data_IF_400884896736
#
_entry.id   IF_400884896736
#
_cell.length_a   1.000
_cell.length_b   1.000
_cell.length_c   1.000
_cell.angle_alpha   90.00
_cell.angle_beta   90.00
_cell.angle_gamma   90.00
#
_symmetry.space_group_name_H-M   'P 1'
#
loop_
_entity.id
_entity.type
_entity.pdbx_description
1 polymer ?
#
# COMPACT_ATOMS: atom_id res chain seq x y z
N UNK A 1 -45.51 -62.13 44.74
CA UNK A 1 -45.07 -60.45 44.75
C UNK A 1 -44.27 -59.66 43.69
N UNK A 2 -43.73 -58.72 43.05
CA UNK A 2 -43.29 -57.79 42.64
C UNK A 2 -42.91 -58.45 41.26
N UNK A 3 -43.82 -57.90 40.70
CA UNK A 3 -43.82 -56.87 39.05
C UNK A 3 -42.78 -56.85 38.01
N UNK A 4 -42.82 -57.69 37.18
CA UNK A 4 -42.02 -57.49 35.90
C UNK A 4 -42.89 -55.75 35.44
N UNK A 5 -41.96 -54.83 35.17
CA UNK A 5 -42.11 -53.83 34.14
C UNK A 5 -41.30 -53.51 32.75
N UNK A 6 -41.95 -54.12 32.25
CA UNK A 6 -41.97 -53.59 30.73
C UNK A 6 -41.94 -52.09 30.57
N UNK A 7 -40.84 -51.45 30.26
CA UNK A 7 -40.87 -50.02 29.24
C UNK A 7 -40.33 -49.56 27.97
N UNK A 8 -41.24 -50.04 27.02
CA UNK A 8 -41.13 -49.37 25.31
C UNK A 8 -41.08 -48.33 25.63
N UNK A 9 -39.95 -47.15 25.54
CA UNK A 9 -40.44 -46.47 24.28
C UNK A 9 -39.54 -45.45 24.04
N UNK A 10 -39.41 -45.08 22.50
CA UNK A 10 -38.68 -43.83 21.97
C UNK A 10 -37.19 -43.82 21.68
N UNK A 11 -36.94 -44.78 20.52
CA UNK A 11 -35.70 -44.51 19.50
C UNK A 11 -35.50 -42.99 19.07
N UNK A 12 -35.14 -41.72 20.15
CA UNK A 12 -34.89 -40.72 19.52
C UNK A 12 -33.52 -40.32 18.32
N UNK A 13 -34.42 -40.57 17.57
CA UNK A 13 -33.37 -39.68 15.83
C UNK A 13 -32.84 -38.27 16.14
N UNK A 14 -32.26 -37.83 16.86
CA UNK A 14 -31.68 -36.70 16.63
C UNK A 14 -30.93 -36.34 15.89
N UNK A 15 -31.35 -35.81 14.51
CA UNK A 15 -30.94 -34.72 13.22
C UNK A 15 -30.30 -33.80 14.14
N UNK A 16 -28.95 -33.81 14.60
CA UNK A 16 -28.58 -32.49 14.87
C UNK A 16 -28.44 -32.14 13.27
N UNK A 17 -28.69 -30.94 13.12
CA UNK A 17 -28.60 -30.25 12.17
C UNK A 17 -27.04 -29.82 11.88
N UNK A 18 -26.93 -29.41 11.27
CA UNK A 18 -25.73 -29.04 10.30
C UNK A 18 -25.15 -27.41 10.76
N UNK A 19 -24.32 -27.96 11.51
CA UNK A 19 -23.22 -26.38 11.61
C UNK A 19 -21.91 -26.39 11.20
N UNK A 20 -22.52 -26.67 9.50
CA UNK A 20 -21.09 -25.89 9.26
C UNK A 20 -20.62 -24.50 9.78
N UNK A 21 -19.74 -24.88 10.35
CA UNK A 21 -18.15 -23.92 11.03
C UNK A 21 -17.98 -23.23 9.91
N UNK A 22 -18.61 -22.38 9.34
CA UNK A 22 -17.66 -21.33 7.89
C UNK A 22 -17.88 -19.99 8.73
N UNK A 23 -16.33 -19.57 8.27
CA UNK A 23 -16.32 -17.95 8.71
C UNK A 23 -15.78 -17.33 10.14
N UNK A 24 -14.77 -17.75 10.57
CA UNK A 24 -13.57 -17.36 11.03
C UNK A 24 -13.19 -16.32 10.10
N UNK A 25 -13.74 -15.04 10.45
CA UNK A 25 -13.93 -13.67 9.61
C UNK A 25 -12.77 -12.74 9.70
N UNK A 26 -11.68 -13.26 9.28
CA UNK A 26 -10.25 -12.62 9.50
C UNK A 26 -10.67 -10.87 8.37
N UNK A 27 -11.30 -11.18 8.40
CA UNK A 27 -11.44 -9.65 6.80
C UNK A 27 -11.65 -8.41 8.38
N UNK A 28 -12.32 -8.23 9.28
CA UNK A 28 -12.04 -7.63 10.48
C UNK A 28 -11.14 -6.89 11.25
N UNK A 29 -9.82 -7.45 11.24
CA UNK A 29 -8.74 -7.39 11.64
C UNK A 29 -8.04 -6.32 10.68
N UNK A 30 -7.76 -6.78 9.99
CA UNK A 30 -6.97 -6.28 8.47
C UNK A 30 -7.40 -5.12 8.32
N UNK A 31 -9.11 -4.96 8.09
CA UNK A 31 -9.58 -3.12 7.98
C UNK A 31 -8.98 -1.94 9.07
N UNK A 32 -8.95 -2.63 10.44
CA UNK A 32 -8.50 -1.51 11.55
C UNK A 32 -7.43 -0.98 11.41
N UNK A 33 -6.18 -2.12 11.30
CA UNK A 33 -5.01 -1.72 10.98
C UNK A 33 -5.08 -1.13 9.84
N UNK A 34 -4.96 -1.39 8.68
CA UNK A 34 -4.79 -0.74 7.63
C UNK A 34 -5.12 0.75 7.66
N UNK A 35 -6.34 1.00 8.20
CA UNK A 35 -6.71 2.03 8.23
C UNK A 35 -5.87 2.88 9.07
N UNK A 36 -5.12 2.55 9.95
CA UNK A 36 -4.25 3.39 10.84
C UNK A 36 -3.38 3.68 10.38
N UNK A 37 -2.68 2.75 9.11
CA UNK A 37 -1.43 3.15 8.55
C UNK A 37 -1.40 4.45 7.51
N UNK A 38 -2.78 4.38 6.94
CA UNK A 38 -3.47 5.14 6.08
C UNK A 38 -3.24 6.45 6.55
N UNK A 39 -4.48 6.65 7.77
CA UNK A 39 -4.08 7.89 8.38
C UNK A 39 -2.75 8.48 9.07
N UNK A 40 -2.08 7.46 9.85
CA UNK A 40 -0.67 8.15 9.92
C UNK A 40 -0.04 8.75 9.06
N UNK A 41 -0.12 8.11 7.69
CA UNK A 41 0.94 8.51 6.67
C UNK A 41 0.11 9.96 6.38
N UNK A 42 -1.14 9.82 6.40
CA UNK A 42 -1.79 11.47 6.27
C UNK A 42 -2.11 12.18 6.95
N UNK A 43 -1.84 11.61 8.22
CA UNK A 43 -1.23 13.32 9.10
C UNK A 43 0.18 13.76 8.72
N UNK A 44 1.07 12.47 8.75
CA UNK A 44 2.43 13.26 8.46
C UNK A 44 2.54 13.73 7.09
N UNK A 45 1.86 13.69 6.01
CA UNK A 45 1.36 13.99 4.93
C UNK A 45 1.32 16.03 4.80
N UNK A 46 0.01 15.78 5.90
CA UNK A 46 -0.58 17.19 6.47
C UNK A 46 0.79 18.38 6.79
N UNK A 47 1.22 17.29 8.16
CA UNK A 47 1.90 17.72 8.23
C UNK A 47 3.35 18.81 8.06
N UNK A 48 3.78 17.85 6.62
CA UNK A 48 5.15 18.32 5.85
C UNK A 48 4.08 19.51 4.81
N UNK A 49 2.78 19.26 4.38
CA UNK A 49 2.67 20.35 3.57
C UNK A 49 2.68 21.44 4.15
N UNK A 50 2.25 21.65 5.19
CA UNK A 50 2.17 23.26 6.67
C UNK A 50 3.63 23.47 6.33
N UNK A 51 4.16 22.30 7.04
CA UNK A 51 5.54 23.32 6.89
C UNK A 51 6.48 23.98 5.55
N UNK A 52 6.30 23.35 4.48
CA UNK A 52 6.55 23.17 3.42
C UNK A 52 5.93 25.08 3.10
N UNK A 53 4.31 25.36 3.13
CA UNK A 53 3.62 26.05 3.32
C UNK A 53 3.87 27.66 3.84
N UNK A 54 4.73 27.33 4.80
CA UNK A 54 5.05 28.25 5.39
C UNK A 54 6.55 28.22 5.61
N UNK A 55 7.20 27.83 4.85
CA UNK A 55 8.91 28.03 4.27
C UNK A 55 9.56 27.93 5.27
N UNK A 56 9.05 26.53 6.58
CA UNK A 56 10.36 25.96 7.49
C UNK A 56 11.25 24.72 6.79
N UNK A 57 10.30 23.97 5.60
CA UNK A 57 10.93 23.53 5.19
C UNK A 57 11.58 23.39 3.35
N UNK A 58 12.55 23.04 3.49
CA UNK A 58 13.17 23.28 2.21
C UNK A 58 13.54 24.72 1.92
N UNK A 59 13.94 25.33 2.51
CA UNK A 59 14.10 26.92 2.68
C UNK A 59 15.45 27.38 1.58
N UNK A 60 16.42 26.39 1.92
CA UNK A 60 17.27 26.45 0.96
C UNK A 60 17.21 25.75 -0.33
N UNK A 61 16.33 25.32 -1.01
CA UNK A 61 16.11 24.68 -2.35
C UNK A 61 15.74 25.17 -3.26
N UNK A 62 15.84 25.38 -4.28
CA UNK A 62 15.35 25.88 -5.70
C UNK A 62 14.20 26.03 -5.76
N UNK A 63 13.52 27.05 -6.39
CA UNK A 63 11.88 26.74 -6.38
C UNK A 63 11.66 25.65 -7.45
N UNK A 64 12.65 24.95 -7.93
CA UNK A 64 12.03 24.00 -9.11
C UNK A 64 12.53 22.88 -7.98
N UNK A 65 12.85 22.29 -7.29
CA UNK A 65 13.32 21.93 -6.20
C UNK A 65 11.81 21.54 -5.34
N UNK A 66 11.57 22.59 -4.81
CA UNK A 66 10.29 22.83 -4.00
C UNK A 66 9.04 22.87 -4.85
N UNK A 67 8.95 22.99 -6.15
CA UNK A 67 7.67 22.78 -7.24
C UNK A 67 8.11 21.23 -7.10
N UNK A 68 8.86 20.46 -7.37
CA UNK A 68 9.37 18.92 -7.45
C UNK A 68 8.96 18.29 -6.53
N UNK A 69 9.10 18.62 -5.20
CA UNK A 69 8.67 18.25 -4.09
C UNK A 69 7.41 18.16 -3.85
N UNK A 70 6.80 19.76 -4.09
CA UNK A 70 5.32 20.13 -3.61
C UNK A 70 4.23 18.59 -4.46
N UNK A 71 4.65 18.49 -6.03
CA UNK A 71 3.96 17.98 -7.07
C UNK A 71 3.99 16.32 -6.67
N UNK A 72 5.15 15.82 -5.89
CA UNK A 72 5.21 14.54 -5.21
C UNK A 72 4.58 14.41 -4.24
N UNK A 73 4.59 15.32 -3.32
CA UNK A 73 3.76 15.26 -2.48
C UNK A 73 2.36 15.13 -2.41
N UNK A 74 1.56 15.93 -3.52
CA UNK A 74 0.73 15.91 -3.85
C UNK A 74 0.27 14.35 -4.71
N UNK A 75 1.09 13.77 -5.34
CA UNK A 75 0.76 12.32 -5.77
C UNK A 75 0.66 11.24 -4.78
N UNK A 76 1.25 11.83 -3.77
CA UNK A 76 1.71 10.81 -2.19
C UNK A 76 0.03 11.18 -1.51
N UNK A 77 -0.04 12.03 -1.65
CA UNK A 77 -1.64 12.38 -0.80
C UNK A 77 -2.86 11.98 -1.86
N UNK A 78 -3.11 12.14 -2.77
CA UNK A 78 -4.38 11.82 -3.68
C UNK A 78 -4.43 10.18 -3.64
N UNK A 79 -3.03 9.47 -4.11
CA UNK A 79 -2.54 7.68 -3.94
C UNK A 79 -3.27 7.80 -2.45
N UNK A 80 -2.61 7.91 -1.34
CA UNK A 80 -3.36 7.89 0.44
C UNK A 80 -4.81 7.67 0.39
N UNK A 81 -5.46 8.79 -0.12
CA UNK A 81 -6.83 9.26 -0.28
C UNK A 81 -7.66 8.35 -0.90
N UNK A 82 -7.39 7.81 -2.37
CA UNK A 82 -7.87 6.76 -2.78
C UNK A 82 -7.57 4.83 -2.06
N UNK A 83 -6.55 4.94 -1.64
CA UNK A 83 -6.35 3.94 -0.92
C UNK A 83 -7.17 3.79 0.69
N UNK A 84 -7.50 5.27 1.13
CA UNK A 84 -8.06 4.95 2.31
C UNK A 84 -9.46 4.61 2.07
N UNK A 85 -9.93 4.91 0.64
CA UNK A 85 -11.31 4.82 0.64
C UNK A 85 -11.58 3.62 -0.33
N UNK A 86 -10.64 2.93 -1.27
CA UNK A 86 -10.40 1.53 -1.31
C UNK A 86 -8.93 1.03 -1.25
N UNK A 87 -9.03 0.29 -0.47
CA UNK A 87 -7.52 -0.70 0.00
C UNK A 87 -7.14 -1.46 -0.96
N UNK A 88 -8.10 -1.77 -1.53
CA UNK A 88 -7.59 -2.92 -3.07
C UNK A 88 -7.77 -2.14 -4.73
N UNK A 89 -7.53 -0.25 -4.62
CA UNK A 89 -7.08 0.02 -5.43
C UNK A 89 -6.00 -0.54 -5.80
N UNK A 90 -5.40 -1.15 -6.89
CA UNK A 90 -4.53 -1.78 -7.05
C UNK A 90 -3.12 -0.25 -8.11
N UNK A 91 -3.96 0.36 -8.94
CA UNK A 91 -3.33 1.31 -9.10
C UNK A 91 -3.56 2.59 -8.51
N UNK A 92 -3.90 2.75 -7.42
CA UNK A 92 -3.42 3.72 -6.50
C UNK A 92 -2.25 2.84 -5.37
N UNK A 93 -1.95 2.02 -5.58
CA UNK A 93 -0.99 1.52 -4.51
C UNK A 93 0.33 1.56 -5.77
N UNK A 94 -0.01 1.76 -6.93
CA UNK A 94 0.77 2.17 -8.01
C UNK A 94 1.81 3.01 -7.90
N UNK A 95 0.55 3.90 -7.89
CA UNK A 95 1.07 5.69 -8.09
C UNK A 95 1.39 5.97 -6.72
N UNK A 96 1.02 5.54 -5.29
CA UNK A 96 1.56 5.80 -4.56
C UNK A 96 3.34 5.18 -4.39
N UNK A 97 4.03 4.22 -4.72
CA UNK A 97 5.05 3.19 -4.97
C UNK A 97 5.82 4.40 -6.30
N UNK A 98 5.19 4.73 -7.29
CA UNK A 98 6.30 5.67 -8.07
C UNK A 98 6.42 7.24 -7.28
N UNK A 99 5.12 7.48 -6.54
CA UNK A 99 5.37 8.86 -5.66
C UNK A 99 7.07 8.74 -4.79
N UNK A 100 6.88 7.68 -4.34
CA UNK A 100 7.95 7.07 -3.00
C UNK A 100 9.41 6.53 -3.91
N UNK A 101 9.49 6.49 -5.14
CA UNK A 101 10.47 6.76 -6.24
C UNK A 101 11.00 7.71 -6.20
N UNK A 102 10.25 8.39 -6.76
CA UNK A 102 10.68 10.11 -7.24
C UNK A 102 10.77 11.18 -5.80
N UNK A 103 10.62 10.69 -4.89
CA UNK A 103 11.01 11.12 -3.38
C UNK A 103 11.78 10.84 -3.10
N UNK A 104 12.27 9.54 -3.31
CA UNK A 104 13.80 9.21 -3.11
C UNK A 104 14.78 9.57 -4.18
N UNK A 105 14.82 9.98 -5.16
CA UNK A 105 15.60 10.96 -5.92
C UNK A 105 15.98 12.71 -5.77
N UNK A 106 15.01 12.82 -4.70
CA UNK A 106 15.30 14.50 -4.24
C UNK A 106 16.39 14.17 -3.50
N UNK A 107 17.07 15.49 -3.89
CA UNK A 107 18.74 15.38 -2.64
C UNK A 107 17.82 16.87 -1.75
N UNK A 108 17.72 15.82 -0.96
CA UNK A 108 17.07 16.36 0.50
C UNK A 108 18.12 16.66 1.22
N UNK A 109 18.01 18.20 1.86
CA UNK A 109 19.64 18.69 3.11
C UNK A 109 19.02 18.13 4.08
N UNK A 110 20.25 17.60 4.83
CA UNK A 110 19.98 16.99 6.04
C UNK A 110 19.25 17.74 7.17
N UNK A 111 19.53 19.13 7.00
CA UNK A 111 18.51 20.32 7.67
C UNK A 111 16.92 19.41 8.37
N UNK A 112 16.26 19.24 6.63
CA UNK A 112 14.85 19.05 6.53
C UNK A 112 15.18 17.33 6.88
N UNK A 113 16.22 17.02 7.33
CA UNK A 113 16.36 15.05 6.89
C UNK A 113 15.26 14.67 8.23
N UNK A 114 14.79 15.14 9.70
CA UNK A 114 13.89 14.71 10.44
C UNK A 114 12.32 14.58 9.65
N UNK A 115 12.13 15.52 9.49
CA UNK A 115 10.83 15.61 8.64
C UNK A 115 10.95 14.60 7.43
N UNK A 116 11.06 15.05 7.13
CA UNK A 116 10.96 14.56 5.45
C UNK A 116 11.38 12.60 5.93
N UNK A 117 12.83 12.37 6.91
CA UNK A 117 12.62 11.04 7.35
C UNK A 117 11.65 10.25 7.80
N UNK A 118 10.71 10.86 8.67
CA UNK A 118 8.87 10.64 8.94
C UNK A 118 8.56 10.46 7.80
N UNK A 119 8.37 11.11 7.18
CA UNK A 119 7.52 11.05 5.93
C UNK A 119 7.76 9.66 4.96
N UNK A 120 8.91 9.56 4.88
CA UNK A 120 9.43 8.42 3.55
C UNK A 120 9.00 6.97 5.08
N UNK A 121 9.88 6.80 6.16
CA UNK A 121 9.39 5.83 7.13
C UNK A 121 8.23 5.51 6.87
N UNK A 122 7.18 6.56 7.08
CA UNK A 122 5.75 5.74 7.27
C UNK A 122 5.07 5.61 5.78
N UNK A 123 5.62 6.37 4.39
CA UNK A 123 5.74 6.23 3.61
C UNK A 123 5.87 4.69 3.15
N UNK A 124 6.88 4.45 3.40
CA UNK A 124 7.20 2.69 3.09
C UNK A 124 6.63 1.60 4.11
N UNK A 125 6.21 2.53 4.93
CA UNK A 125 5.80 1.04 6.30
C UNK A 125 4.30 1.07 5.58
N UNK A 126 3.73 2.03 5.00
CA UNK A 126 2.28 2.17 4.59
C UNK A 126 2.16 1.57 3.34
N UNK A 127 2.96 1.46 2.09
CA UNK A 127 2.70 0.54 1.07
C UNK A 127 3.22 -0.68 1.48
N UNK A 128 4.06 -0.98 2.23
CA UNK A 128 4.42 -2.37 2.41
C UNK A 128 3.00 -3.47 3.05
N UNK A 129 2.18 -2.40 4.11
CA UNK A 129 1.22 -2.96 5.02
C UNK A 129 0.20 -3.51 3.31
N UNK A 130 -0.26 -2.23 2.78
CA UNK A 130 -0.91 -2.33 1.30
C UNK A 130 -0.67 -3.07 0.65
N UNK A 131 0.38 -3.45 0.46
CA UNK A 131 1.15 -4.51 -0.82
C UNK A 131 0.59 -5.73 -0.11
N UNK A 132 0.79 -6.04 1.40
CA UNK A 132 0.56 -7.42 1.67
C UNK A 132 -0.74 -8.08 1.97
N UNK A 133 -1.80 -6.67 1.70
CA UNK A 133 -3.26 -6.63 1.61
C UNK A 133 -3.61 -7.09 0.17
N UNK A 134 -3.15 -6.75 -0.24
CA UNK A 134 -3.51 -6.32 -1.95
C UNK A 134 -2.71 -8.39 -2.34
N UNK A 135 -2.13 -8.99 -1.63
CA UNK A 135 -1.63 -10.38 -1.50
C UNK A 135 -0.28 -10.02 -2.64
N UNK A 136 0.20 -9.09 -2.76
CA UNK A 136 1.27 -8.75 -3.42
C UNK A 136 2.56 -8.34 -2.37
N UNK A 137 2.89 -9.53 -1.67
CA UNK A 137 4.20 -9.34 -0.89
C UNK A 137 5.11 -9.58 -1.97
N UNK A 138 6.31 -8.02 -1.01
CA UNK A 138 7.76 -8.33 -1.65
C UNK A 138 8.41 -8.97 -1.77
N UNK A 139 8.08 -9.83 -0.77
CA UNK A 139 9.09 -11.34 -0.47
C UNK A 139 9.22 -12.16 -1.95
N UNK A 140 8.28 -12.11 -2.33
CA UNK A 140 7.61 -13.30 -3.46
C UNK A 140 7.06 -13.11 -4.72
N UNK A 141 8.02 -11.67 -5.00
CA UNK A 141 7.29 -10.74 -6.06
C UNK A 141 8.21 -10.84 -7.23
N UNK A 142 8.80 -11.55 -8.64
CA UNK A 142 9.81 -11.03 -9.76
C UNK A 142 8.43 -9.07 -9.75
N UNK A 143 8.87 -8.94 -9.65
CA UNK A 143 8.32 -7.32 -10.03
C UNK A 143 7.42 -7.01 -10.99
N UNK A 144 6.14 -7.50 -10.94
CA UNK A 144 5.13 -7.41 -11.85
C UNK A 144 3.71 -6.44 -11.25
N UNK A 145 4.52 -5.45 -10.46
CA UNK A 145 4.09 -4.45 -10.27
C UNK A 145 4.14 -3.07 -11.26
N UNK A 146 5.04 -3.03 -11.87
CA UNK A 146 5.99 -2.13 -12.76
C UNK A 146 5.59 -2.89 -14.37
N UNK A 147 4.45 -2.12 -14.37
CA UNK A 147 4.39 -2.20 -16.25
C UNK A 147 6.32 -0.93 -16.42
N UNK A 148 7.15 -1.39 -17.11
CA UNK A 148 8.23 -1.38 -17.95
C UNK A 148 8.26 0.50 -18.49
N UNK A 149 7.98 1.39 -17.64
CA UNK A 149 8.06 2.85 -18.05
C UNK A 149 9.37 2.61 -19.42
N UNK A 150 9.13 2.42 -21.00
CA UNK A 150 9.71 2.19 -21.80
C UNK A 150 10.23 3.97 -22.08
N UNK A 151 11.08 4.89 -20.87
CA UNK A 151 12.13 5.60 -21.56
C UNK A 151 11.77 5.74 -23.25
N UNK A 152 11.01 7.17 -23.15
CA UNK A 152 11.44 7.73 -24.76
C UNK A 152 12.84 7.49 -25.24
N UNK A 153 13.90 6.79 -25.09
CA UNK A 153 14.89 6.81 -26.15
C UNK A 153 15.22 5.88 -27.01
N UNK A 154 14.07 5.91 -27.87
CA UNK A 154 14.29 5.96 -29.40
C UNK A 154 15.57 6.23 -30.23
N UNK A 155 16.75 5.71 -29.83
CA UNK A 155 17.77 6.15 -30.62
C UNK A 155 17.95 5.38 -31.62
N UNK A 156 17.97 5.43 -32.76
CA UNK A 156 17.77 5.00 -34.47
C UNK A 156 18.48 3.51 -34.26
N UNK A 157 17.81 2.53 -34.50
CA UNK A 157 18.14 1.20 -34.67
C UNK A 157 19.33 2.00 -36.00
N UNK A 158 20.58 1.20 -35.67
CA UNK A 158 21.56 0.98 -36.38
C UNK A 158 21.24 -0.61 -36.69
N UNK A 159 20.69 -1.27 -37.68
CA UNK A 159 20.88 -2.39 -38.46
C UNK A 159 21.90 -2.44 -38.86
N UNK A 160 23.16 -3.03 -38.32
CA UNK A 160 24.04 -3.80 -38.58
C UNK A 160 24.41 -4.52 -39.48
N UNK A 161 23.60 -4.47 -41.07
CA UNK A 161 23.61 -5.59 -42.00
C UNK A 161 25.35 -5.67 -42.54
N UNK A 162 25.03 -6.79 -41.51
CA UNK A 162 27.54 -7.07 -41.78
C UNK A 162 26.64 -8.04 -43.13
N UNK A 163 27.77 -6.59 -44.03
CA UNK A 163 28.02 -6.81 -45.32
C UNK A 163 29.11 -8.04 -45.29
N UNK A 164 29.07 -9.02 -44.52
CA UNK A 164 30.13 -10.50 -45.13
C UNK A 164 30.15 -11.01 -46.24
N UNK A 165 31.09 -11.04 -46.89
CA UNK A 165 31.16 -11.98 -48.15
C UNK A 165 30.62 -11.97 -49.48
#
# INVERSE_FOLDING_TARGET
MKSIRILSLALGLSIASVQVSCSKDESKETSGEQNQYVDNLYAVIKTVERDLSQGYLLRNASDRERQSFSDILYDIKISTQRLKKNPNDAQALSSLYLASQSYNTLSILEVDGSQLGELKARLFETIDVLARIQGKTLDNIERILFEKQFTYDLLPFQAITDVGA
#
